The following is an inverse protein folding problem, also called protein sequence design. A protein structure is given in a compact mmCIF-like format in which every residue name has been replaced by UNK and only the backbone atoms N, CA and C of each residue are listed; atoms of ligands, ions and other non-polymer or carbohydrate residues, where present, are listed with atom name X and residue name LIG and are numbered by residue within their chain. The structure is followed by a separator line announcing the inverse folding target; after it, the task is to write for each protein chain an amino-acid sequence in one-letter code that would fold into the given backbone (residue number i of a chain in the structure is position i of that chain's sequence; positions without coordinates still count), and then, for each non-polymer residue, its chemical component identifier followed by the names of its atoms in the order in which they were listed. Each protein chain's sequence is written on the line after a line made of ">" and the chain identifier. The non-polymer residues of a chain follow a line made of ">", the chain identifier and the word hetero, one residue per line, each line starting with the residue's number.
data_IF_416488441612
#
_entry.id   IF_416488441612
#
_cell.length_a   1.000
_cell.length_b   1.000
_cell.length_c   1.000
_cell.angle_alpha   90.00
_cell.angle_beta   90.00
_cell.angle_gamma   90.00
#
_symmetry.space_group_name_H-M   'P 1'
#
loop_
_entity.id
_entity.type
_entity.pdbx_description
1 polymer ?
#
# COMPACT_ATOMS: atom_id res chain seq x y z
N UNK A 1 -20.21 -12.16 4.99
CA UNK A 1 -19.12 -11.30 5.09
C UNK A 1 -19.10 -10.33 4.20
N UNK A 2 -19.49 -8.94 4.87
CA UNK A 2 -19.83 -7.78 4.11
C UNK A 2 -18.66 -7.41 3.47
N UNK A 3 -18.71 -6.69 2.14
CA UNK A 3 -17.77 -6.45 1.08
C UNK A 3 -16.31 -5.25 1.77
N UNK A 4 -16.89 -4.66 3.04
CA UNK A 4 -16.03 -3.82 3.84
C UNK A 4 -15.06 -4.62 5.28
N UNK A 5 -14.56 -6.09 4.77
CA UNK A 5 -14.08 -6.95 5.75
C UNK A 5 -12.21 -6.73 5.63
N UNK A 6 -12.33 -6.45 3.85
CA UNK A 6 -10.77 -6.39 3.77
C UNK A 6 -10.14 -5.00 3.38
N UNK A 7 -9.42 -4.69 3.89
CA UNK A 7 -9.25 -3.15 3.62
C UNK A 7 -8.49 -2.96 2.21
N UNK A 8 -8.84 -1.99 1.60
CA UNK A 8 -8.31 -0.92 0.39
C UNK A 8 -7.11 -1.47 -0.22
N UNK A 9 -6.25 -1.53 0.65
CA UNK A 9 -4.62 -1.70 0.50
C UNK A 9 -4.39 -3.26 -0.03
N UNK A 10 -5.42 -3.89 0.21
CA UNK A 10 -4.91 -5.51 0.07
C UNK A 10 -5.95 -5.88 -1.51
N UNK A 11 -6.78 -5.38 -2.16
CA UNK A 11 -7.22 -5.69 -2.61
C UNK A 11 -6.74 -5.28 -3.98
N UNK A 12 -6.89 -6.10 -5.33
CA UNK A 12 -6.41 -5.82 -6.98
C UNK A 12 -7.07 -4.69 -7.52
N UNK A 13 -6.58 -3.44 -7.81
CA UNK A 13 -6.84 -2.38 -8.18
C UNK A 13 -7.02 -2.26 -9.47
N UNK A 14 -8.28 -2.28 -10.24
CA UNK A 14 -8.25 -2.36 -11.32
C UNK A 14 -8.96 -0.36 -11.56
N UNK A 15 -7.34 -0.21 -12.48
CA UNK A 15 -7.99 1.18 -13.08
C UNK A 15 -8.54 1.32 -14.76
N UNK A 16 -9.54 1.97 -14.74
CA UNK A 16 -10.29 1.89 -16.04
C UNK A 16 -9.92 3.59 -16.76
N UNK A 17 -8.74 3.68 -17.60
CA UNK A 17 -8.91 4.60 -18.24
C UNK A 17 -8.88 4.83 -20.07
N UNK A 18 -8.78 6.20 -20.18
CA UNK A 18 -9.95 6.51 -21.93
C UNK A 18 -10.02 7.73 -21.88
N UNK A 19 -10.26 8.13 -23.11
CA UNK A 19 -10.80 9.31 -23.47
C UNK A 19 -12.51 9.40 -22.71
N UNK A 20 -12.68 11.16 -23.25
CA UNK A 20 -14.12 11.23 -22.90
C UNK A 20 -14.74 11.33 -23.86
N UNK A 21 -16.04 10.09 -23.45
CA UNK A 21 -17.02 9.88 -24.35
C UNK A 21 -16.42 8.40 -25.24
N UNK A 22 -15.75 8.01 -24.77
CA UNK A 22 -15.45 6.56 -25.34
C UNK A 22 -16.19 4.88 -24.62
N UNK A 23 -17.17 6.03 -23.29
CA UNK A 23 -18.19 5.06 -22.42
C UNK A 23 -17.76 4.18 -21.35
N UNK A 24 -16.50 5.16 -21.20
CA UNK A 24 -15.47 4.40 -19.91
C UNK A 24 -16.80 3.97 -18.26
N UNK A 25 -16.95 5.34 -18.02
CA UNK A 25 -17.88 5.21 -16.69
C UNK A 25 -19.52 4.15 -17.17
N UNK A 26 -20.21 4.07 -18.17
CA UNK A 26 -20.92 3.09 -18.56
C UNK A 26 -20.38 1.42 -18.79
N UNK A 27 -18.89 1.40 -19.26
CA UNK A 27 -18.50 -0.13 -19.10
C UNK A 27 -18.09 -0.28 -17.52
N UNK A 28 -17.78 0.40 -16.78
CA UNK A 28 -17.67 0.13 -15.82
C UNK A 28 -19.23 -0.03 -14.41
N UNK A 29 -19.93 0.59 -14.80
CA UNK A 29 -21.10 0.21 -14.59
C UNK A 29 -21.62 -1.30 -14.95
N UNK A 30 -21.17 -1.49 -15.94
CA UNK A 30 -22.15 -3.22 -16.67
C UNK A 30 -20.90 -3.96 -15.82
N UNK A 31 -19.83 -3.65 -15.76
CA UNK A 31 -18.33 -4.39 -14.89
C UNK A 31 -19.02 -4.83 -13.80
N UNK A 32 -19.27 -3.46 -12.58
CA UNK A 32 -19.69 -3.37 -11.80
C UNK A 32 -20.91 -4.19 -11.20
N UNK A 33 -21.89 -3.87 -11.76
CA UNK A 33 -23.50 -4.74 -11.99
C UNK A 33 -24.26 -3.63 -10.82
N UNK A 34 -23.77 -2.52 -10.39
CA UNK A 34 -24.73 -1.21 -9.69
C UNK A 34 -24.56 -0.16 -10.82
N UNK A 35 -25.43 0.90 -10.81
CA UNK A 35 -25.08 2.37 -11.30
C UNK A 35 -24.15 2.67 -10.32
N UNK A 36 -23.22 3.68 -10.54
CA UNK A 36 -22.11 4.67 -10.12
C UNK A 36 -23.17 5.41 -10.35
N UNK A 37 -23.50 5.96 -9.24
CA UNK A 37 -24.47 7.25 -9.26
C UNK A 37 -23.28 8.53 -8.90
N UNK A 38 -23.43 9.34 -10.57
CA UNK A 38 -22.23 10.65 -10.44
C UNK A 38 -23.12 11.33 -9.45
N UNK A 39 -22.32 11.56 -8.12
CA UNK A 39 -22.33 12.70 -6.90
C UNK A 39 -21.87 13.88 -7.99
N UNK A 40 -22.86 14.60 -8.59
CA UNK A 40 -23.10 15.54 -9.07
C UNK A 40 -24.06 15.79 -10.49
N UNK A 41 -24.98 16.54 -10.54
CA UNK A 41 -25.75 16.95 -11.77
C UNK A 41 -25.39 17.73 -12.40
N UNK A 42 -23.94 18.04 -11.98
CA UNK A 42 -23.26 19.37 -12.88
C UNK A 42 -22.69 18.52 -14.39
N UNK A 43 -22.81 18.58 -15.55
CA UNK A 43 -22.24 18.79 -16.54
C UNK A 43 -20.36 19.17 -16.17
N UNK A 44 -19.87 17.69 -15.90
CA UNK A 44 -18.18 17.94 -15.93
C UNK A 44 -17.52 18.51 -14.23
N UNK A 45 -18.10 17.50 -13.70
CA UNK A 45 -17.72 17.17 -11.94
C UNK A 45 -17.11 16.08 -11.41
N UNK A 46 -16.92 14.97 -12.31
CA UNK A 46 -16.08 14.12 -11.76
C UNK A 46 -14.98 14.32 -11.56
N UNK A 47 -14.64 15.25 -10.50
CA UNK A 47 -13.08 15.89 -10.15
C UNK A 47 -11.92 15.03 -9.64
N UNK A 48 -12.46 13.79 -8.91
CA UNK A 48 -11.67 12.51 -8.32
C UNK A 48 -12.00 10.83 -8.91
N UNK A 49 -10.89 10.85 -9.05
CA UNK A 49 -11.18 8.84 -9.22
C UNK A 49 -12.45 8.62 -8.11
N UNK A 50 -13.30 7.61 -8.94
CA UNK A 50 -14.51 6.89 -8.41
C UNK A 50 -13.76 5.55 -7.95
N UNK A 51 -14.02 4.85 -6.66
CA UNK A 51 -13.84 3.66 -6.35
C UNK A 51 -14.88 3.13 -5.90
N UNK A 52 -15.05 1.59 -6.45
CA UNK A 52 -16.00 0.67 -6.00
C UNK A 52 -15.86 -0.62 -5.22
N UNK A 53 -15.55 -1.03 -4.48
CA UNK A 53 -15.08 -2.65 -4.27
C UNK A 53 -16.18 -3.27 -4.23
N UNK A 54 -15.60 -4.38 -5.31
CA UNK A 54 -16.53 -5.98 -5.32
C UNK A 54 -15.83 -6.77 -5.48
N UNK A 55 -16.09 -8.55 -5.17
CA UNK A 55 -15.78 -9.62 -5.57
C UNK A 55 -15.69 -9.63 -7.28
N UNK A 56 -14.48 -10.21 -7.50
CA UNK A 56 -14.20 -11.00 -8.95
C UNK A 56 -13.90 -11.83 -9.27
N UNK A 57 -14.53 -13.18 -9.07
CA UNK A 57 -14.08 -14.50 -9.63
C UNK A 57 -13.31 -14.45 -10.96
N UNK A 58 -12.01 -15.04 -10.91
CA UNK A 58 -11.45 -15.92 -9.22
C UNK A 58 -10.33 -15.36 -8.90
N UNK A 59 -10.35 -13.79 -8.87
CA UNK A 59 -9.31 -13.27 -8.36
C UNK A 59 -9.68 -12.92 -6.91
N UNK A 60 -11.04 -13.22 -6.26
CA UNK A 60 -11.54 -12.19 -5.38
C UNK A 60 -11.80 -10.95 -5.11
N UNK A 61 -11.27 -10.16 -3.91
CA UNK A 61 -11.95 -8.99 -3.99
C UNK A 61 -11.23 -7.58 -4.51
N UNK A 62 -11.80 -6.80 -5.13
CA UNK A 62 -11.03 -5.99 -5.92
C UNK A 62 -11.07 -4.41 -5.48
N UNK A 63 -10.96 -3.33 -6.27
CA UNK A 63 -11.40 -1.93 -6.19
C UNK A 63 -11.55 -1.92 -8.03
N UNK A 64 -12.55 -1.15 -7.95
CA UNK A 64 -12.46 -0.81 -9.67
C UNK A 64 -12.52 0.48 -9.17
N UNK A 65 -11.46 1.40 -10.19
CA UNK A 65 -11.09 2.57 -9.96
C UNK A 65 -11.75 3.43 -11.27
N UNK A 66 -12.11 4.08 -11.52
CA UNK A 66 -12.80 4.85 -12.64
C UNK A 66 -12.23 6.50 -12.67
N UNK A 67 -11.02 6.81 -13.77
CA UNK A 67 -10.64 7.96 -13.98
C UNK A 67 -11.24 8.91 -14.56
N UNK A 68 -10.60 9.94 -14.85
CA UNK A 68 -11.75 11.17 -15.85
C UNK A 68 -11.02 10.86 -17.15
N UNK A 69 -11.39 11.13 -18.03
CA UNK A 69 -10.87 11.50 -19.39
C UNK A 69 -9.11 11.88 -19.58
N UNK A 70 -8.67 11.52 -20.22
CA UNK A 70 -7.33 12.08 -20.13
C UNK A 70 -7.11 12.85 -21.08
N UNK A 71 -8.01 13.31 -22.43
CA UNK A 71 -8.26 14.79 -23.47
C UNK A 71 -8.67 15.78 -22.69
N UNK A 72 -8.89 15.96 -21.05
CA UNK A 72 -9.44 16.80 -20.66
C UNK A 72 -8.71 17.95 -20.27
N UNK A 73 -9.01 19.23 -21.50
CA UNK A 73 -8.12 20.43 -21.89
C UNK A 73 -8.63 21.64 -20.57
N UNK A 74 -7.56 22.35 -20.39
CA UNK A 74 -7.99 24.10 -19.60
C UNK A 74 -7.55 23.76 -18.23
N UNK A 75 -7.12 24.68 -17.45
CA UNK A 75 -6.21 24.06 -16.32
C UNK A 75 -7.36 23.44 -14.84
N UNK A 76 -8.51 23.40 -15.11
CA UNK A 76 -8.81 22.42 -14.57
C UNK A 76 -8.75 21.11 -15.06
N UNK A 77 -8.68 20.64 -16.44
CA UNK A 77 -8.27 19.57 -17.54
C UNK A 77 -7.19 19.09 -16.79
N UNK A 78 -6.03 19.95 -16.86
CA UNK A 78 -5.03 19.55 -16.80
C UNK A 78 -4.69 18.47 -15.62
N UNK A 79 -4.82 19.09 -14.26
CA UNK A 79 -5.41 18.91 -12.78
C UNK A 79 -5.85 17.40 -13.01
N UNK A 80 -7.18 17.29 -14.11
CA UNK A 80 -8.04 15.99 -13.57
C UNK A 80 -6.85 14.96 -14.79
N UNK A 81 -6.34 15.66 -15.61
CA UNK A 81 -5.22 14.67 -16.30
C UNK A 81 -4.23 13.51 -15.28
N UNK A 82 -3.72 14.91 -14.91
CA UNK A 82 -2.55 14.78 -13.91
C UNK A 82 -2.86 13.82 -12.47
N UNK A 83 -4.26 13.81 -12.09
CA UNK A 83 -5.17 12.93 -11.22
C UNK A 83 -5.08 11.80 -11.65
N UNK A 84 -5.46 11.52 -13.06
CA UNK A 84 -5.96 9.69 -13.76
C UNK A 84 -4.63 8.84 -13.97
N UNK A 85 -3.25 10.08 -14.04
CA UNK A 85 -2.17 9.75 -14.20
C UNK A 85 -1.75 9.08 -12.87
N UNK A 86 -2.02 9.49 -12.13
CA UNK A 86 -1.67 9.19 -10.44
C UNK A 86 -2.04 7.81 -10.58
N UNK A 87 -3.51 7.73 -10.66
CA UNK A 87 -3.95 6.10 -10.39
C UNK A 87 -3.47 4.98 -10.63
N UNK A 88 -2.31 5.39 -11.95
CA UNK A 88 -1.33 4.12 -12.27
C UNK A 88 -0.30 3.82 -11.52
N UNK A 89 0.07 4.53 -10.61
CA UNK A 89 1.02 4.04 -9.33
C UNK A 89 0.28 3.06 -8.38
N UNK A 90 -1.12 3.06 -8.22
CA UNK A 90 -1.66 1.93 -7.75
C UNK A 90 -2.66 0.94 -8.15
N UNK A 91 -2.26 0.85 -9.66
CA UNK A 91 -3.25 0.33 -10.47
C UNK A 91 -2.41 -0.87 -11.45
N UNK A 92 -3.10 -2.26 -10.12
CA UNK A 92 -2.57 -3.84 -10.75
C UNK A 92 -2.84 -3.72 -12.13
N UNK A 93 -3.87 -3.39 -12.28
CA UNK A 93 -3.92 -3.51 -13.88
C UNK A 93 -5.26 -2.86 -14.44
N UNK A 94 -4.38 -2.16 -15.96
CA UNK A 94 -5.13 -1.30 -16.33
C UNK A 94 -6.28 -1.74 -17.78
N UNK A 95 -7.21 -1.11 -17.51
CA UNK A 95 -8.40 -1.08 -18.41
C UNK A 95 -8.78 -0.28 -19.35
N UNK A 96 -8.16 0.10 -20.42
CA UNK A 96 -8.34 0.94 -21.47
C UNK A 96 -9.31 0.66 -22.38
N UNK A 97 -10.58 1.95 -22.48
CA UNK A 97 -11.52 1.94 -22.92
C UNK A 97 -12.02 3.14 -23.97
N UNK A 98 -11.61 1.93 -25.36
CA UNK A 98 -11.47 3.17 -26.63
C UNK A 98 -13.06 2.74 -27.25
N UNK A 99 -13.44 4.07 -28.15
CA UNK A 99 -14.42 4.17 -28.65
C UNK A 99 -14.42 3.33 -30.44
N UNK A 100 -14.45 2.41 -30.57
CA UNK A 100 -14.21 1.08 -31.64
C UNK A 100 -14.81 1.81 -32.74
N UNK A 101 -15.65 3.09 -32.71
CA UNK A 101 -15.94 3.58 -33.71
C UNK A 101 -14.87 4.62 -34.64
N UNK A 102 -13.85 4.90 -34.06
CA UNK A 102 -13.15 5.98 -33.98
C UNK A 102 -11.49 5.41 -34.19
N UNK A 103 -11.32 4.03 -34.17
CA UNK A 103 -9.68 3.42 -34.44
C UNK A 103 -8.96 4.70 -33.03
N UNK A 104 -7.98 3.70 -32.83
CA UNK A 104 -6.85 3.75 -31.86
C UNK A 104 -6.41 5.41 -31.87
N UNK A 105 -6.68 6.45 -30.93
CA UNK A 105 -6.38 7.79 -30.93
C UNK A 105 -5.12 7.79 -30.50
N UNK A 106 -4.15 9.09 -31.08
CA UNK A 106 -2.76 9.01 -30.59
C UNK A 106 -2.47 9.21 -28.57
N UNK A 107 -3.47 9.97 -27.83
CA UNK A 107 -3.35 9.74 -26.44
C UNK A 107 -4.00 8.40 -25.72
N UNK A 108 -4.52 7.82 -26.46
CA UNK A 108 -4.91 6.18 -26.46
C UNK A 108 -3.66 5.40 -26.53
N UNK A 109 -2.66 5.78 -27.48
CA UNK A 109 -1.71 5.13 -27.87
C UNK A 109 -0.31 5.60 -26.71
N UNK A 110 -0.30 6.59 -26.26
CA UNK A 110 0.37 7.07 -24.95
C UNK A 110 0.35 6.07 -23.91
N UNK A 111 -0.98 6.23 -23.59
CA UNK A 111 -1.26 5.63 -22.86
C UNK A 111 -1.07 4.09 -22.41
N UNK A 112 -1.20 3.57 -23.69
CA UNK A 112 -0.33 2.07 -23.72
C UNK A 112 0.72 2.00 -23.74
N UNK A 113 1.39 3.12 -24.16
CA UNK A 113 2.98 3.03 -24.07
C UNK A 113 3.47 3.51 -22.31
N UNK A 114 2.75 4.22 -22.01
CA UNK A 114 2.81 4.63 -20.56
C UNK A 114 2.36 3.27 -19.94
N UNK A 115 1.68 2.17 -20.08
CA UNK A 115 1.16 0.90 -19.10
C UNK A 115 2.50 -0.02 -19.35
N UNK A 116 3.31 0.00 -20.81
CA UNK A 116 4.61 -0.99 -21.04
C UNK A 116 5.51 -0.47 -20.13
N UNK A 117 5.83 0.82 -20.14
CA UNK A 117 6.93 1.92 -19.24
C UNK A 117 6.69 1.56 -17.91
N UNK A 118 5.78 1.13 -16.96
CA UNK A 118 4.97 1.05 -15.71
C UNK A 118 5.08 -0.39 -15.48
N UNK A 119 4.91 -1.06 -16.48
CA UNK A 119 5.01 -2.79 -16.42
C UNK A 119 3.68 -2.94 -15.72
N UNK A 120 2.75 -2.53 -16.27
CA UNK A 120 1.39 -2.22 -15.83
C UNK A 120 0.66 -3.48 -16.82
N UNK A 121 0.13 -4.45 -16.41
CA UNK A 121 -0.73 -5.50 -17.42
C UNK A 121 -1.79 -4.55 -18.03
N UNK A 122 -2.79 -4.98 -19.28
CA UNK A 122 -3.40 -3.69 -19.72
C UNK A 122 -4.15 -4.62 -20.67
N UNK A 123 -5.72 -4.28 -20.62
CA UNK A 123 -6.97 -4.92 -21.54
C UNK A 123 -7.13 -3.72 -22.28
N UNK A 124 -7.64 -4.21 -23.26
CA UNK A 124 -7.91 -2.74 -24.38
C UNK A 124 -9.72 -3.26 -24.92
N UNK A 125 -10.46 -2.79 -24.54
CA UNK A 125 -12.25 -2.64 -24.15
C UNK A 125 -12.40 -1.81 -25.31
N UNK A 126 -12.58 -2.18 -26.63
CA UNK A 126 -13.32 -1.40 -27.51
C UNK A 126 -15.04 -1.22 -27.19
N UNK A 127 -15.35 -0.49 -26.95
CA UNK A 127 -16.36 0.25 -26.42
C UNK A 127 -17.28 0.28 -27.91
N UNK A 128 -18.82 0.50 -27.60
CA UNK A 128 -19.64 0.59 -28.96
C UNK A 128 -19.41 -0.14 -29.86
N UNK A 129 -19.06 -1.62 -29.50
CA UNK A 129 -19.41 -2.58 -30.78
C UNK A 129 -20.37 -3.12 -31.57
N UNK A 130 -21.14 -2.37 -30.82
CA UNK A 130 -22.96 -2.22 -32.02
C UNK A 130 -22.87 -1.74 -32.55
N UNK A 131 -21.71 -0.35 -32.97
CA UNK A 131 -22.23 0.20 -33.75
C UNK A 131 -20.85 0.59 -34.99
N UNK A 132 -20.32 -0.79 -35.10
CA UNK A 132 -19.31 -1.07 -35.96
C UNK A 132 -19.16 -2.52 -35.99
N UNK A 133 -18.28 -3.39 -37.32
CA UNK A 133 -17.95 -4.56 -37.23
C UNK A 133 -16.70 -4.84 -36.47
N UNK A 134 -17.17 -6.33 -35.94
CA UNK A 134 -16.21 -6.58 -35.02
C UNK A 134 -15.12 -7.63 -35.90
N UNK A 135 -13.53 -7.18 -36.11
CA UNK A 135 -12.74 -7.78 -36.51
C UNK A 135 -12.67 -9.58 -36.21
N UNK A 136 -12.33 -10.42 -36.94
CA UNK A 136 -12.56 -11.87 -36.82
C UNK A 136 -10.92 -12.33 -36.20
N UNK A 137 -10.13 -12.00 -35.66
CA UNK A 137 -8.55 -12.04 -35.27
C UNK A 137 -8.45 -10.80 -34.65
N UNK A 138 -8.58 -10.87 -33.02
CA UNK A 138 -7.91 -9.76 -32.38
C UNK A 138 -6.54 -10.36 -31.61
N UNK A 139 -5.59 -9.48 -31.15
CA UNK A 139 -4.72 -9.84 -30.24
C UNK A 139 -5.47 -10.31 -28.51
N UNK A 140 -4.53 -11.31 -28.01
CA UNK A 140 -5.18 -11.62 -27.43
C UNK A 140 -5.22 -10.90 -25.77
N UNK A 141 -5.03 -9.76 -25.62
CA UNK A 141 -5.36 -8.67 -24.89
C UNK A 141 -6.54 -7.29 -24.90
N UNK A 142 -7.19 -7.57 -26.45
CA UNK A 142 -8.47 -7.12 -26.29
C UNK A 142 -9.64 -7.74 -26.58
N UNK A 143 -10.59 -6.95 -26.56
CA UNK A 143 -12.16 -6.94 -26.46
C UNK A 143 -13.12 -6.44 -27.36
N UNK A 144 -13.80 -6.63 -28.16
CA UNK A 144 -15.41 -5.86 -28.61
C UNK A 144 -16.40 -5.68 -27.57
N UNK A 145 -16.77 -4.57 -26.74
CA UNK A 145 -18.04 -4.61 -26.00
C UNK A 145 -18.74 -3.51 -26.07
N UNK A 146 -20.22 -3.47 -25.84
CA UNK A 146 -20.80 -2.59 -25.80
C UNK A 146 -21.59 -2.32 -24.87
N UNK A 147 -21.03 -1.11 -23.30
CA UNK A 147 -22.09 -0.93 -22.57
C UNK A 147 -23.12 -1.08 -23.03
N UNK A 148 -23.89 -0.48 -23.89
CA UNK A 148 -25.42 -0.10 -24.40
C UNK A 148 -26.12 -1.18 -24.15
N UNK A 149 -25.83 -2.58 -25.39
CA UNK A 149 -26.08 -3.82 -25.54
C UNK A 149 -26.15 -5.16 -24.85
N UNK A 150 -25.27 -4.42 -23.64
CA UNK A 150 -24.55 -4.78 -22.70
C UNK A 150 -24.32 -6.61 -23.22
N UNK A 151 -23.01 -6.33 -24.44
CA UNK A 151 -22.38 -7.06 -25.12
C UNK A 151 -20.80 -7.56 -24.66
N UNK A 152 -20.35 -8.69 -24.39
CA UNK A 152 -19.08 -9.45 -23.94
C UNK A 152 -18.95 -8.65 -22.61
N UNK A 153 -19.66 -8.12 -22.06
CA UNK A 153 -18.95 -7.88 -20.40
C UNK A 153 -18.64 -8.88 -19.50
N UNK A 154 -19.26 -10.32 -19.99
CA UNK A 154 -18.74 -11.34 -18.72
C UNK A 154 -17.03 -11.87 -19.17
N UNK A 155 -17.49 -11.20 -20.55
CA UNK A 155 -16.15 -11.92 -21.24
C UNK A 155 -14.90 -10.83 -21.18
N UNK A 156 -15.07 -9.71 -20.81
CA UNK A 156 -14.03 -8.83 -20.17
C UNK A 156 -13.72 -9.30 -18.81
N UNK A 157 -14.51 -9.30 -17.97
CA UNK A 157 -14.21 -9.47 -16.64
C UNK A 157 -13.19 -10.89 -16.51
N UNK A 158 -13.77 -11.73 -17.20
CA UNK A 158 -12.93 -13.28 -17.51
C UNK A 158 -11.56 -12.94 -18.10
N UNK A 159 -11.38 -11.85 -19.42
CA UNK A 159 -9.83 -11.71 -19.80
C UNK A 159 -9.07 -10.61 -18.30
N UNK A 160 -9.94 -9.24 -17.81
CA UNK A 160 -8.93 -8.91 -16.76
C UNK A 160 -8.62 -9.76 -15.85
N UNK A 161 -9.61 -11.21 -15.54
CA UNK A 161 -8.95 -11.90 -14.38
C UNK A 161 -8.04 -12.85 -14.93
N UNK A 162 -7.82 -12.87 -16.49
CA UNK A 162 -6.60 -13.60 -16.56
C UNK A 162 -5.14 -13.16 -16.64
N UNK A 163 -5.40 -11.61 -17.38
CA UNK A 163 -4.27 -10.74 -16.94
C UNK A 163 -3.58 -10.37 -15.82
N UNK A 164 -4.72 -10.30 -14.97
CA UNK A 164 -3.90 -10.10 -13.19
C UNK A 164 -3.44 -11.74 -13.27
N UNK A 165 -2.17 -11.57 -13.24
CA UNK A 165 -0.71 -12.46 -12.77
C UNK A 165 -1.66 -13.39 -11.70
N UNK A 166 -1.69 -14.57 -11.11
CA UNK A 166 -1.94 -15.31 -10.27
C UNK A 166 -0.97 -14.51 -8.76
N UNK A 167 -1.27 -14.34 -8.14
CA UNK A 167 -0.27 -13.79 -7.22
C UNK A 167 1.10 -14.77 -6.77
N UNK A 168 2.29 -14.06 -6.64
CA UNK A 168 2.84 -14.99 -6.17
C UNK A 168 2.92 -15.54 -4.37
N UNK A 169 3.40 -17.08 -4.27
CA UNK A 169 3.23 -17.97 -3.22
C UNK A 169 2.97 -17.08 -2.48
N UNK A 170 1.75 -17.38 -1.73
CA UNK A 170 1.10 -16.64 -0.58
C UNK A 170 2.43 -16.28 0.68
N UNK A 171 2.08 -14.79 0.38
CA UNK A 171 3.29 -13.90 1.12
C UNK A 171 2.81 -13.70 2.36
N UNK A 172 3.58 -14.58 3.39
CA UNK A 172 3.70 -14.53 4.69
C UNK A 172 3.96 -13.80 5.77
N UNK A 173 3.30 -13.01 6.96
CA UNK A 173 3.45 -11.76 7.54
C UNK A 173 4.22 -12.32 8.39
N UNK A 174 3.94 -14.07 9.07
CA UNK A 174 5.11 -14.42 9.90
C UNK A 174 4.92 -16.12 9.81
N UNK A 175 4.24 -16.21 9.34
CA UNK A 175 3.94 -17.94 9.71
C UNK A 175 5.23 -18.96 8.86
N UNK A 176 5.86 -18.30 7.71
CA UNK A 176 6.86 -18.56 7.28
C UNK A 176 8.11 -18.89 8.80
N UNK A 177 7.79 -18.10 9.71
CA UNK A 177 8.87 -18.54 11.02
C UNK A 177 8.63 -19.19 11.88
N UNK A 178 7.54 -19.70 11.61
CA UNK A 178 6.52 -20.58 12.67
C UNK A 178 6.63 -21.73 12.55
N UNK A 179 6.87 -22.70 13.39
CA UNK A 179 6.26 -24.38 13.15
C UNK A 179 4.92 -24.43 14.22
N UNK A 180 4.21 -25.27 13.57
CA UNK A 180 3.00 -26.17 14.44
C UNK A 180 3.26 -26.44 15.69
N UNK A 181 2.50 -25.30 16.90
CA UNK A 181 2.26 -25.01 18.24
C UNK A 181 3.47 -24.10 18.73
N UNK A 182 4.08 -23.27 17.88
CA UNK A 182 5.10 -22.48 18.26
C UNK A 182 4.42 -21.56 18.99
N UNK A 183 4.28 -20.94 20.56
CA UNK A 183 3.85 -19.96 21.40
C UNK A 183 4.10 -18.02 20.41
N UNK A 184 3.85 -17.36 19.98
CA UNK A 184 3.50 -16.21 19.69
C UNK A 184 3.29 -15.40 20.63
N UNK A 185 3.88 -14.41 21.50
CA UNK A 185 3.48 -13.17 22.42
C UNK A 185 3.13 -12.14 21.38
N UNK A 186 1.86 -11.31 21.13
CA UNK A 186 1.54 -9.97 20.81
C UNK A 186 1.67 -8.82 21.83
N UNK A 187 2.17 -7.89 21.78
CA UNK A 187 2.22 -6.99 22.56
C UNK A 187 1.64 -5.87 22.26
N UNK A 188 0.67 -5.58 22.86
CA UNK A 188 -0.58 -4.72 22.26
C UNK A 188 -0.91 -3.48 23.22
N UNK A 189 -0.40 -1.97 23.13
CA UNK A 189 -0.41 -0.98 24.13
C UNK A 189 -1.94 -0.99 23.87
N UNK A 190 -2.45 -0.18 24.82
CA UNK A 190 -4.49 0.61 24.80
C UNK A 190 -3.36 1.71 24.04
N UNK A 191 -3.69 2.18 23.08
CA UNK A 191 -3.59 3.66 22.43
C UNK A 191 -4.95 4.14 22.33
N UNK A 192 -5.14 5.03 23.10
CA UNK A 192 -5.98 6.11 22.56
C UNK A 192 -6.79 6.56 21.21
N UNK A 193 -5.29 6.56 20.29
CA UNK A 193 -5.93 6.55 19.10
C UNK A 193 -6.40 5.30 18.41
N UNK A 194 -6.10 4.21 18.88
CA UNK A 194 -6.98 2.99 18.20
C UNK A 194 -8.31 3.39 18.62
N UNK A 195 -8.95 2.51 17.23
CA UNK A 195 -10.09 2.50 17.21
C UNK A 195 -11.05 1.55 18.69
N UNK A 196 -11.80 2.35 19.16
CA UNK A 196 -12.69 1.95 20.43
C UNK A 196 -13.14 0.28 19.96
N UNK A 197 -12.80 -0.90 20.51
CA UNK A 197 -13.47 -2.48 20.39
C UNK A 197 -12.96 -2.90 19.39
N UNK A 198 -12.04 -2.51 18.62
CA UNK A 198 -11.32 -3.08 17.61
C UNK A 198 -10.03 -3.21 17.83
N UNK A 199 -9.34 -4.39 17.39
CA UNK A 199 -7.90 -4.10 16.89
C UNK A 199 -7.47 -3.59 15.66
N UNK A 200 -5.97 -3.24 15.94
CA UNK A 200 -5.89 -2.32 14.22
C UNK A 200 -5.38 -3.46 12.93
N UNK A 201 -5.91 -3.44 12.02
CA UNK A 201 -5.40 -4.50 10.84
C UNK A 201 -4.30 -5.06 11.04
N UNK A 202 -2.85 -4.48 11.21
CA UNK A 202 -1.97 -5.15 11.75
C UNK A 202 -1.65 -6.29 12.58
N UNK A 203 -2.42 -6.28 13.51
CA UNK A 203 -2.78 -7.08 14.89
C UNK A 203 -3.46 -8.37 14.41
N UNK A 204 -4.73 -7.94 13.69
CA UNK A 204 -5.56 -8.78 13.29
C UNK A 204 -5.01 -10.01 12.78
N UNK A 205 -3.85 -9.52 11.08
CA UNK A 205 -3.59 -10.17 10.25
C UNK A 205 -2.52 -10.77 10.65
N UNK A 206 -1.72 -10.36 11.78
CA UNK A 206 -0.42 -11.23 12.26
C UNK A 206 -0.74 -12.06 13.48
N UNK A 207 -2.56 -12.11 14.05
CA UNK A 207 -3.20 -13.34 14.73
C UNK A 207 -3.54 -14.48 13.78
N UNK A 208 -4.39 -14.07 12.39
CA UNK A 208 -4.76 -14.90 11.40
C UNK A 208 -3.48 -15.80 11.09
N UNK A 209 -2.41 -15.07 10.66
CA UNK A 209 -1.28 -15.85 10.10
C UNK A 209 -0.81 -16.67 11.33
N UNK A 210 -0.41 -16.48 12.24
CA UNK A 210 -0.31 -17.15 13.58
C UNK A 210 -0.78 -18.29 13.11
N UNK A 211 -2.66 -18.31 13.72
CA UNK A 211 -3.49 -19.41 13.73
C UNK A 211 -3.43 -20.43 12.39
N UNK A 212 -3.10 -19.77 10.50
CA UNK A 212 -2.87 -20.27 10.00
C UNK A 212 -1.49 -21.28 9.76
N UNK A 213 -0.14 -21.18 10.89
CA UNK A 213 0.52 -21.66 11.16
C UNK A 213 0.45 -22.89 12.01
N UNK A 214 -1.05 -22.60 12.27
CA UNK A 214 -1.13 -24.06 13.58
C UNK A 214 -0.49 -23.51 14.73
N UNK A 215 0.18 -22.38 15.02
CA UNK A 215 0.32 -21.61 16.30
C UNK A 215 -0.48 -20.99 17.14
N UNK A 216 0.01 -20.87 18.20
CA UNK A 216 -0.39 -20.09 19.43
C UNK A 216 -0.32 -18.83 19.61
N UNK A 217 -1.44 -17.98 19.30
CA UNK A 217 -1.17 -16.46 19.26
C UNK A 217 -1.76 -16.21 21.20
N UNK A 218 -0.95 -15.85 21.66
CA UNK A 218 -0.85 -14.52 22.78
C UNK A 218 -1.63 -13.66 22.96
N UNK A 219 -1.66 -12.49 23.22
CA UNK A 219 -2.25 -11.19 23.30
C UNK A 219 -2.17 -10.58 24.76
N UNK A 220 -1.28 -9.66 25.01
CA UNK A 220 -1.02 -8.77 26.16
C UNK A 220 -0.50 -7.53 26.04
N UNK A 221 -1.11 -6.72 27.02
CA UNK A 221 -0.27 -5.47 27.13
C UNK A 221 1.21 -5.42 27.57
N UNK A 222 1.53 -4.41 27.40
CA UNK A 222 3.36 -4.34 27.58
C UNK A 222 2.93 -4.38 29.59
N UNK A 223 2.00 -3.76 30.46
CA UNK A 223 2.31 -3.70 31.22
C UNK A 223 1.87 -5.25 32.45
N UNK A 224 0.83 -6.20 31.05
CA UNK A 224 1.40 -7.75 31.96
C UNK A 224 2.24 -8.58 31.31
N UNK A 225 3.13 -8.21 30.33
CA UNK A 225 4.15 -9.13 29.46
C UNK A 225 5.04 -9.51 30.58
N UNK A 226 5.43 -9.28 31.74
CA UNK A 226 6.24 -9.94 32.41
C UNK A 226 5.95 -10.60 33.32
N UNK A 227 4.35 -10.90 33.49
CA UNK A 227 3.72 -11.84 34.45
C UNK A 227 2.53 -13.01 33.03
N UNK A 228 2.90 -12.76 31.75
CA UNK A 228 2.25 -13.11 30.49
C UNK A 228 3.75 -14.47 30.33
N UNK A 229 4.82 -13.77 30.46
CA UNK A 229 6.01 -14.53 30.07
C UNK A 229 6.16 -15.81 31.31
N UNK A 230 6.12 -15.09 32.27
CA UNK A 230 6.01 -15.97 33.74
C UNK A 230 5.39 -17.48 33.94
N UNK A 231 3.59 -16.89 33.33
CA UNK A 231 2.76 -17.99 33.16
C UNK A 231 3.52 -19.36 32.37
N UNK A 232 4.48 -19.11 30.91
CA UNK A 232 4.10 -20.14 29.86
C UNK A 232 5.19 -21.14 30.65
N UNK A 233 5.34 -22.44 30.37
CA UNK A 233 6.07 -23.36 30.48
C UNK A 233 7.49 -23.00 29.40
N UNK A 234 7.53 -22.66 28.70
CA UNK A 234 8.37 -22.88 27.79
C UNK A 234 8.04 -20.94 27.15
N UNK A 235 9.46 -21.03 27.01
CA UNK A 235 9.66 -19.29 26.39
C UNK A 235 9.14 -19.28 25.28
N UNK A 236 8.42 -18.14 24.35
CA UNK A 236 7.90 -18.31 23.52
C UNK A 236 9.06 -17.76 22.49
N UNK A 237 8.27 -18.68 21.24
CA UNK A 237 9.11 -18.58 19.72
C UNK A 237 9.46 -17.37 20.09
N UNK A 238 8.54 -16.13 19.60
CA UNK A 238 8.71 -15.13 18.99
C UNK A 238 7.62 -14.23 19.92
N UNK A 239 8.24 -13.11 20.28
CA UNK A 239 7.77 -11.45 20.65
C UNK A 239 7.10 -10.85 19.67
N UNK A 240 6.12 -10.38 19.34
CA UNK A 240 5.87 -9.03 18.06
C UNK A 240 5.26 -7.97 19.03
N UNK A 241 5.39 -7.07 19.08
CA UNK A 241 5.43 -5.60 19.99
C UNK A 241 4.94 -4.39 18.62
N UNK A 242 4.07 -3.79 19.34
CA UNK A 242 4.17 -1.88 18.66
C UNK A 242 5.06 -0.98 18.81
N UNK A 243 5.58 -0.32 18.05
CA UNK A 243 6.65 -0.10 17.70
C UNK A 243 6.61 1.38 19.23
N UNK A 244 5.52 1.01 19.42
CA UNK A 244 5.46 2.71 20.50
C UNK A 244 6.21 2.08 21.88
N UNK A 245 5.69 0.82 22.17
CA UNK A 245 5.76 -0.35 23.11
C UNK A 245 7.28 -0.94 23.12
N UNK A 246 7.89 -0.78 21.93
CA UNK A 246 9.47 -1.70 21.65
C UNK A 246 10.21 -1.44 22.93
N UNK A 247 10.63 -0.06 23.38
CA UNK A 247 11.99 0.24 24.17
C UNK A 247 11.62 -0.78 25.38
N UNK A 248 10.52 -0.60 26.11
CA UNK A 248 9.90 -1.39 27.12
C UNK A 248 9.80 -2.74 27.23
N UNK A 249 9.66 -3.14 25.84
CA UNK A 249 9.66 -4.92 25.42
C UNK A 249 10.51 -5.59 25.25
N UNK A 250 11.51 -4.34 25.24
CA UNK A 250 13.18 -5.19 24.29
C UNK A 250 13.40 -5.20 25.99
N UNK A 251 13.43 -4.80 26.95
CA UNK A 251 13.62 -4.60 28.61
C UNK A 251 13.46 -5.66 29.04
N UNK A 252 12.01 -5.81 29.13
CA UNK A 252 11.62 -7.18 29.67
C UNK A 252 11.20 -8.32 29.14
N UNK A 253 11.61 -8.64 27.60
CA UNK A 253 12.20 -9.82 27.04
C UNK A 253 13.52 -10.23 26.69
N UNK A 254 13.43 -11.76 27.36
CA UNK A 254 14.80 -11.91 27.80
C UNK A 254 15.81 -12.26 26.51
N UNK A 255 17.07 -11.89 25.93
CA UNK A 255 17.53 -11.75 25.41
C UNK A 255 17.85 -13.51 23.99
N UNK A 256 17.53 -14.36 24.66
CA UNK A 256 17.00 -15.46 23.66
C UNK A 256 16.35 -16.00 23.01
N UNK A 257 15.03 -14.90 23.15
CA UNK A 257 13.68 -14.77 23.07
C UNK A 257 13.93 -13.70 21.26
N UNK A 258 13.16 -14.37 20.12
CA UNK A 258 13.05 -13.79 19.26
C UNK A 258 12.16 -12.46 19.36
N UNK A 259 12.32 -10.92 18.88
CA UNK A 259 11.63 -9.95 19.38
C UNK A 259 11.64 -9.15 18.13
N UNK A 260 10.80 -8.80 17.27
CA UNK A 260 10.30 -7.91 16.43
C UNK A 260 8.86 -7.11 16.86
N UNK A 261 8.76 -5.87 15.75
CA UNK A 261 7.25 -5.71 15.24
C UNK A 261 6.34 -5.53 14.42
N UNK A 262 5.17 -5.20 14.65
CA UNK A 262 4.19 -5.50 13.52
C UNK A 262 4.93 -4.34 12.39
N UNK A 263 5.11 -3.80 12.61
CA UNK A 263 5.82 -2.60 11.56
C UNK A 263 6.65 -3.37 10.64
N UNK A 264 7.65 -4.00 11.35
CA UNK A 264 8.97 -4.72 10.50
C UNK A 264 7.92 -6.17 9.85
N UNK A 265 7.33 -6.59 10.55
CA UNK A 265 6.75 -7.59 9.51
C UNK A 265 5.59 -6.93 8.62
N UNK A 266 5.32 -6.37 8.61
CA UNK A 266 4.22 -5.59 7.31
C UNK A 266 5.72 -5.02 6.38
N UNK A 267 6.64 -4.28 6.96
CA UNK A 267 7.60 -3.88 5.80
C UNK A 267 8.04 -5.21 5.10
N UNK A 268 8.60 -6.56 5.76
CA UNK A 268 8.90 -7.69 5.16
C UNK A 268 7.66 -7.70 4.06
N UNK A 269 6.15 -8.23 4.47
CA UNK A 269 5.47 -8.83 3.88
C UNK A 269 4.73 -8.19 2.53
N UNK A 270 5.22 -6.59 2.45
CA UNK A 270 4.85 -5.39 1.36
C UNK A 270 6.28 -5.41 0.76
N UNK A 271 7.32 -6.69 0.85
CA UNK A 271 8.70 -6.18 0.02
C UNK A 271 9.47 -4.89 0.13
N UNK A 272 9.00 -4.09 1.09
CA UNK A 272 9.61 -2.74 1.64
C UNK A 272 10.96 -2.68 2.43
N UNK A 273 10.97 -3.64 3.01
CA UNK A 273 11.97 -3.68 4.31
C UNK A 273 13.58 -3.53 4.14
N UNK A 274 13.78 -4.09 3.16
CA UNK A 274 15.06 -4.35 2.81
C UNK A 274 15.59 -2.21 2.64
N UNK A 275 14.54 -1.88 2.31
CA UNK A 275 15.14 -0.01 1.49
C UNK A 275 14.74 0.56 2.64
N UNK A 276 14.09 0.27 3.69
CA UNK A 276 13.16 0.83 5.05
C UNK A 276 14.85 1.13 5.68
N UNK A 277 15.03 -0.15 5.77
CA UNK A 277 16.46 -0.27 6.84
C UNK A 277 17.51 0.43 6.20
N UNK A 278 17.79 1.18 5.03
CA UNK A 278 19.20 1.38 4.29
C UNK A 278 18.63 2.62 4.91
N UNK A 279 17.39 3.27 4.10
CA UNK A 279 16.34 4.27 4.57
C UNK A 279 16.94 5.23 6.23
N UNK A 280 16.76 4.13 7.03
CA UNK A 280 16.82 4.58 8.20
C UNK A 280 18.61 4.95 8.70
N UNK A 281 19.39 4.60 7.93
CA UNK A 281 20.97 4.90 8.65
C UNK A 281 21.06 5.96 8.22
N UNK A 282 20.10 6.78 7.34
CA UNK A 282 20.56 8.49 6.87
C UNK A 282 19.88 8.95 7.91
N UNK A 283 19.18 8.52 9.16
CA UNK A 283 19.01 9.27 10.31
C UNK A 283 20.14 9.47 11.14
N UNK A 284 21.63 9.42 10.73
CA UNK A 284 22.66 9.08 11.80
C UNK A 284 23.91 10.19 11.20
N UNK A 285 23.07 10.67 9.66
CA UNK A 285 24.11 11.86 8.98
C UNK A 285 23.19 13.06 8.62
N UNK A 286 22.20 13.19 8.90
CA UNK A 286 21.22 14.53 9.20
C UNK A 286 21.72 15.62 9.92
N UNK A 287 22.00 16.78 8.65
CA UNK A 287 22.42 17.99 9.36
C UNK A 287 21.88 18.93 9.68
N UNK A 288 22.04 20.18 10.29
CA UNK A 288 21.23 21.39 10.73
C UNK A 288 20.61 21.79 9.51
N UNK A 289 19.51 22.37 9.54
CA UNK A 289 18.42 22.70 8.20
C UNK A 289 17.99 21.93 7.16
N UNK A 290 18.44 20.57 7.54
CA UNK A 290 17.78 19.43 6.32
C UNK A 290 16.01 19.01 6.27
N UNK A 291 15.82 19.11 5.30
CA UNK A 291 14.73 18.55 5.69
C UNK A 291 14.06 17.34 5.66
N UNK A 292 13.11 17.04 6.50
CA UNK A 292 12.81 15.69 6.34
C UNK A 292 10.93 15.86 6.57
N UNK A 293 10.44 15.11 5.13
CA UNK A 293 9.21 14.55 4.83
C UNK A 293 8.84 13.09 5.53
N UNK A 294 7.47 13.75 6.55
CA UNK A 294 6.97 12.73 6.96
C UNK A 294 5.63 12.82 5.89
N UNK A 295 5.42 11.51 5.59
CA UNK A 295 4.55 10.94 4.78
C UNK A 295 3.61 9.95 5.59
N UNK A 296 1.77 10.26 4.98
CA UNK A 296 0.83 9.26 5.61
C UNK A 296 0.25 8.67 4.48
N UNK A 297 0.06 7.48 4.37
CA UNK A 297 -1.21 7.08 3.47
C UNK A 297 -2.52 6.94 3.57
N UNK A 298 -2.80 7.98 4.68
CA UNK A 298 -3.88 7.30 5.03
C UNK A 298 -4.64 8.94 5.76
N UNK A 299 -5.94 9.69 5.47
CA UNK A 299 -6.59 10.58 5.60
C UNK A 299 -7.58 10.12 6.85
N UNK A 300 -6.88 10.94 8.05
CA UNK A 300 -7.22 10.91 9.36
C UNK A 300 -6.80 11.86 10.08
N UNK A 301 -8.03 11.92 11.30
CA UNK A 301 -7.66 13.16 12.06
C UNK A 301 -6.41 13.13 13.09
N UNK A 302 -5.91 14.09 12.65
CA UNK A 302 -4.19 14.31 13.30
C UNK A 302 -4.85 14.90 15.12
N UNK A 303 -4.31 13.78 16.01
CA UNK A 303 -4.88 14.49 17.27
C UNK A 303 -3.98 14.76 17.76
N UNK A 304 -3.86 15.62 18.98
CA UNK A 304 -2.62 16.14 19.92
C UNK A 304 -2.04 14.77 20.55
N UNK A 305 -0.55 14.72 20.16
CA UNK A 305 0.54 13.73 20.57
C UNK A 305 0.55 12.52 19.82
N UNK A 306 -0.04 12.91 18.23
CA UNK A 306 0.43 11.98 17.18
C UNK A 306 1.17 11.79 16.69
N UNK A 307 1.78 10.10 16.43
CA UNK A 307 3.00 10.01 15.79
C UNK A 307 3.28 10.82 15.01
N UNK A 308 2.94 10.92 13.99
CA UNK A 308 3.32 11.50 12.91
C UNK A 308 3.73 12.51 12.91
N UNK A 309 3.08 13.38 13.68
CA UNK A 309 3.25 15.23 13.63
C UNK A 309 3.93 15.58 14.91
N UNK A 310 4.04 15.08 15.57
CA UNK A 310 4.54 15.66 17.06
C UNK A 310 5.49 14.25 17.23
N UNK A 311 5.67 13.35 17.80
CA UNK A 311 6.44 12.21 18.63
C UNK A 311 7.66 12.05 17.79
N UNK A 312 7.26 11.64 16.79
CA UNK A 312 8.56 10.91 15.73
C UNK A 312 9.30 11.90 15.57
N UNK A 313 8.99 13.39 14.66
CA UNK A 313 9.54 14.69 14.91
C UNK A 313 10.77 14.78 16.21
N UNK A 314 10.15 14.81 17.41
CA UNK A 314 10.78 15.41 18.34
C UNK A 314 11.61 13.96 18.58
N UNK A 315 11.52 13.02 18.34
CA UNK A 315 12.29 11.84 18.49
C UNK A 315 13.66 11.73 17.35
N UNK A 316 13.35 12.35 16.36
CA UNK A 316 14.27 12.38 15.37
C UNK A 316 15.34 13.44 15.94
N UNK A 317 14.93 14.43 16.47
CA UNK A 317 15.62 16.16 16.87
C UNK A 317 16.58 15.50 18.10
N UNK A 318 15.58 14.83 18.73
CA UNK A 318 16.26 13.94 20.00
C UNK A 318 17.90 13.24 19.90
N UNK A 319 17.18 12.31 18.46
CA UNK A 319 18.50 11.17 18.37
C UNK A 319 19.31 11.95 17.58
N UNK A 320 19.19 12.69 16.72
CA UNK A 320 20.37 13.22 16.21
C UNK A 320 21.04 14.55 16.31
N UNK A 321 20.03 15.20 17.65
CA UNK A 321 20.61 16.15 17.80
C UNK A 321 21.06 17.59 17.14
N UNK A 322 20.42 17.44 15.94
CA UNK A 322 20.04 18.32 15.18
C UNK A 322 18.96 19.45 14.88
N UNK A 323 18.89 20.40 14.72
CA UNK A 323 17.89 21.41 14.04
C UNK A 323 17.36 21.05 13.16
N UNK A 324 16.38 20.09 12.51
CA UNK A 324 15.99 19.38 11.40
C UNK A 324 14.26 20.28 11.15
N UNK A 325 14.19 20.28 9.83
CA UNK A 325 13.10 20.84 9.65
C UNK A 325 12.29 19.69 9.13
N UNK A 326 10.53 19.74 9.24
CA UNK A 326 9.81 18.85 9.05
C UNK A 326 8.76 19.31 7.59
N UNK A 327 8.20 18.26 6.38
CA UNK A 327 7.37 18.54 5.93
C UNK A 327 6.25 17.68 5.70
N UNK A 328 4.89 17.83 5.79
CA UNK A 328 4.09 16.87 6.15
C UNK A 328 3.01 16.06 4.59
N UNK A 329 3.04 14.74 4.10
CA UNK A 329 1.47 14.82 3.55
C UNK A 329 0.52 13.74 4.12
N UNK A 330 -0.41 13.92 3.68
CA UNK A 330 -1.26 12.63 3.98
C UNK A 330 -2.48 12.49 2.80
N UNK A 331 -3.11 11.41 3.40
CA UNK A 331 -3.54 10.21 2.28
C UNK A 331 -2.83 9.56 0.87
N UNK A 332 -3.75 9.75 -0.29
CA UNK A 332 -2.87 9.22 -1.60
C UNK A 332 -2.39 10.46 -2.17
N UNK A 333 -1.55 11.46 -1.76
CA UNK A 333 -0.78 12.46 -1.86
C UNK A 333 0.99 12.31 -1.34
N UNK A 334 1.91 11.70 -2.66
CA UNK A 334 2.97 11.69 -2.14
C UNK A 334 3.87 13.09 -3.29
N UNK A 335 4.74 14.00 -3.14
CA UNK A 335 5.42 15.04 -3.54
C UNK A 335 5.97 14.68 -5.27
N UNK A 336 5.92 14.93 -6.35
CA UNK A 336 6.25 14.93 -7.03
C UNK A 336 7.75 15.25 -7.92
N UNK A 337 7.87 15.83 -6.52
CA UNK A 337 9.87 16.74 -6.53
C UNK A 337 9.64 16.05 -5.15
N UNK A 338 10.54 15.41 -4.63
CA UNK A 338 11.65 14.49 -3.20
C UNK A 338 12.34 15.21 -2.91
N UNK A 339 13.12 15.82 -3.93
CA UNK A 339 14.76 16.01 -4.40
C UNK A 339 15.02 17.12 -3.13
N UNK A 340 14.28 17.55 -2.69
CA UNK A 340 14.85 18.87 -1.58
C UNK A 340 14.65 18.32 0.18
N UNK A 341 14.34 17.11 0.05
CA UNK A 341 14.07 16.22 1.46
C UNK A 341 15.43 15.42 1.43
N UNK A 342 15.94 15.64 3.05
CA UNK A 342 17.24 14.80 3.33
C UNK A 342 16.89 12.98 3.35
N UNK A 343 15.79 13.38 3.72
CA UNK A 343 15.14 11.90 4.28
C UNK A 343 13.54 12.22 4.37
N UNK A 344 13.10 10.51 3.46
CA UNK A 344 11.05 10.76 3.98
C UNK A 344 11.63 9.30 4.99
N UNK A 345 10.39 9.74 5.96
CA UNK A 345 9.79 9.18 6.80
C UNK A 345 8.21 8.66 6.62
N UNK A 346 7.66 7.46 6.26
CA UNK A 346 6.87 7.44 6.02
C UNK A 346 5.99 6.54 7.06
N UNK A 347 4.56 6.58 6.51
CA UNK A 347 3.95 5.44 7.52
C UNK A 347 4.13 4.04 7.02
N UNK A 348 3.24 2.87 8.08
CA UNK A 348 3.13 1.31 7.55
C UNK A 348 2.32 1.76 6.28
N UNK A 349 1.74 2.72 6.09
CA UNK A 349 1.38 2.08 4.11
C UNK A 349 0.15 1.38 4.67
N UNK A 350 -0.61 1.48 5.68
CA UNK A 350 -1.67 0.17 5.29
C UNK A 350 -3.06 0.31 4.85
N UNK A 351 -3.04 1.58 4.56
CA UNK A 351 -4.62 1.69 3.84
C UNK A 351 -4.41 1.94 2.37
N UNK A 352 -2.57 1.68 1.83
CA UNK A 352 -1.89 1.83 0.43
C UNK A 352 -1.89 0.21 0.09
N UNK A 353 -2.10 0.12 -1.06
CA UNK A 353 -1.65 -1.51 -1.60
C UNK A 353 -0.22 -1.40 -1.97
N UNK A 354 0.05 -2.61 -2.35
CA UNK A 354 1.80 -2.97 -1.96
C UNK A 354 2.47 -2.11 -3.68
N UNK A 355 1.63 -1.89 -4.59
CA UNK A 355 2.30 -0.94 -5.99
C UNK A 355 2.31 0.28 -5.53
N UNK A 356 1.08 1.22 -4.64
CA UNK A 356 1.54 2.23 -4.50
C UNK A 356 2.59 2.85 -3.66
N UNK A 357 2.97 1.89 -2.65
CA UNK A 357 4.26 1.84 -1.67
C UNK A 357 5.18 1.60 -2.96
N UNK A 358 5.53 0.44 -3.56
CA UNK A 358 6.93 0.66 -4.23
C UNK A 358 7.18 1.36 -4.77
N UNK A 359 5.74 2.54 -5.67
CA UNK A 359 6.06 3.45 -5.98
C UNK A 359 6.75 4.80 -5.62
N UNK A 360 6.15 4.71 -4.34
CA UNK A 360 6.67 5.86 -3.35
C UNK A 360 8.35 5.65 -3.56
N UNK A 361 8.33 4.44 -3.40
CA UNK A 361 10.32 4.07 -2.81
C UNK A 361 10.79 4.15 -3.56
N UNK A 362 10.46 3.42 -5.35
CA UNK A 362 11.20 3.92 -6.57
C UNK A 362 11.41 5.09 -6.86
N UNK A 363 9.78 6.24 -6.83
CA UNK A 363 10.39 7.72 -6.78
C UNK A 363 11.72 8.20 -6.12
N UNK A 364 11.46 7.83 -4.58
CA UNK A 364 12.75 8.74 -4.18
C UNK A 364 13.72 8.38 -4.16
N UNK A 365 13.95 6.74 -4.58
CA UNK A 365 15.46 6.42 -4.70
C UNK A 365 15.98 6.57 -5.99
N UNK A 366 14.83 7.26 -7.11
CA UNK A 366 15.37 7.44 -8.52
C UNK A 366 16.35 8.96 -7.98
N UNK A 367 15.44 9.62 -7.07
CA UNK A 367 15.96 10.96 -6.92
C UNK A 367 17.46 10.86 -5.67
N UNK A 368 17.94 9.62 -5.51
CA UNK A 368 18.70 9.49 -4.44
C UNK A 368 18.01 10.47 -3.02
N UNK A 369 16.83 10.28 -2.72
CA UNK A 369 16.36 10.56 -1.76
C UNK A 369 15.93 9.20 -0.36
N UNK A 370 17.17 8.61 0.40
CA UNK A 370 16.35 7.59 1.24
C UNK A 370 15.23 7.64 1.88
N UNK A 371 14.70 6.31 1.94
CA UNK A 371 12.90 6.34 2.46
C UNK A 371 12.88 5.06 3.80
N UNK A 372 12.69 5.30 4.42
CA UNK A 372 11.99 4.73 5.86
C UNK A 372 10.57 4.81 6.28
N UNK A 373 10.42 3.56 7.39
CA UNK A 373 9.02 3.85 7.97
C UNK A 373 9.10 4.13 9.34
N UNK A 374 8.06 4.44 9.89
CA UNK A 374 7.87 5.24 11.12
C UNK A 374 8.48 3.65 12.16
N UNK A 375 7.97 2.90 11.59
CA UNK A 375 8.43 1.97 12.83
C UNK A 375 10.00 1.25 12.61
N UNK A 376 10.74 1.26 11.41
CA UNK A 376 11.85 1.09 11.50
C UNK A 376 12.76 1.98 11.51
N UNK A 377 12.08 3.55 11.70
CA UNK A 377 12.76 4.57 12.18
C UNK A 377 12.96 4.59 14.07
N UNK A 378 11.68 4.37 13.82
CA UNK A 378 11.87 3.94 15.58
C UNK A 378 12.65 3.35 16.03
N UNK A 379 12.71 1.70 15.63
CA UNK A 379 13.84 0.82 16.00
C UNK A 379 14.80 1.02 15.67
N UNK A 380 15.33 2.14 15.16
CA UNK A 380 16.44 2.61 15.15
C UNK A 380 17.28 3.39 15.80
N UNK A 381 16.29 4.33 16.26
CA UNK A 381 16.11 5.30 17.15
C UNK A 381 16.88 4.77 18.40
N UNK A 382 15.93 3.75 18.85
CA UNK A 382 15.76 3.21 20.13
C UNK A 382 16.75 2.06 20.55
N UNK A 383 17.82 2.26 19.23
CA UNK A 383 19.00 0.94 19.44
C UNK A 383 18.33 -0.53 19.27
N UNK A 384 17.40 -0.77 18.84
CA UNK A 384 16.64 -2.36 18.82
C UNK A 384 16.88 -2.71 17.79
N UNK A 385 16.61 -2.06 16.39
CA UNK A 385 16.78 -2.35 15.07
C UNK A 385 17.24 -4.14 14.65
N UNK A 386 18.41 -3.97 15.83
CA UNK A 386 19.35 -5.31 14.95
C UNK A 386 19.08 -6.22 15.76
N UNK A 387 18.61 -6.42 16.61
CA UNK A 387 17.42 -7.58 17.28
C UNK A 387 16.52 -7.80 16.60
N UNK A 388 15.47 -6.69 16.19
CA UNK A 388 14.46 -7.00 15.46
C UNK A 388 14.87 -7.63 14.20
N UNK A 389 15.92 -7.67 14.01
CA UNK A 389 16.22 -7.75 12.07
C UNK A 389 16.82 -9.28 12.58
N UNK A 390 17.09 -9.85 13.44
CA UNK A 390 18.03 -11.06 13.62
C UNK A 390 17.42 -12.29 13.06
N UNK A 391 16.45 -12.11 13.07
CA UNK A 391 15.09 -13.28 12.59
C UNK A 391 15.50 -13.19 11.11
N UNK A 392 15.94 -12.26 10.46
CA UNK A 392 15.87 -12.32 8.65
C UNK A 392 17.50 -12.11 8.75
N UNK A 393 18.35 -13.43 8.53
CA UNK A 393 20.08 -13.02 8.48
C UNK A 393 20.09 -12.24 7.12
N UNK A 394 19.15 -12.22 6.00
CA UNK A 394 20.01 -11.69 4.67
C UNK A 394 19.99 -9.60 5.28
N UNK A 395 18.91 -8.93 5.34
CA UNK A 395 18.36 -7.80 6.07
C UNK A 395 19.21 -7.65 7.02
N UNK A 396 19.23 -8.42 8.05
CA UNK A 396 20.36 -8.38 9.08
C UNK A 396 21.70 -7.89 8.77
N UNK A 397 22.32 -8.58 7.67
CA UNK A 397 23.52 -8.55 7.61
C UNK A 397 23.85 -7.24 6.38
N UNK A 398 22.85 -7.30 6.28
CA UNK A 398 22.38 -5.98 4.92
C UNK A 398 22.69 -4.04 5.96
N UNK A 399 21.91 -4.32 7.22
CA UNK A 399 21.53 -2.94 8.22
C UNK A 399 23.38 -3.34 8.53
N UNK A 400 23.87 -4.56 9.11
CA UNK A 400 24.84 -4.27 9.69
C UNK A 400 26.08 -3.85 8.81
N UNK A 401 25.98 -4.12 7.59
CA UNK A 401 26.91 -3.39 6.80
C UNK A 401 26.88 -1.75 6.37
N UNK A 402 25.62 -1.26 6.69
CA UNK A 402 25.44 0.15 6.35
C UNK A 402 25.39 0.79 7.60
N UNK A 403 25.28 -0.04 9.10
CA UNK A 403 25.04 1.11 9.86
C UNK A 403 26.35 0.90 10.54
N UNK A 404 27.60 0.27 10.22
CA UNK A 404 29.05 0.40 11.03
C UNK A 404 29.96 1.02 9.87
N UNK A 405 29.17 1.26 8.81
CA UNK A 405 30.15 2.04 7.17
C UNK A 405 29.87 3.70 7.30
#
# INVERSE_FOLDING_TARGET
>A
MGLNAQPSGERVHIGFFGLRNAGKSSVVNRVTGQTLSIVSDVKGTTTDPVQKAMELLPIGPVVIIDTPGIDDEGTLGEERVRRALRVLEKTDIAVLVTDSTRGLQPAEQELIELFRKREIPFVIAHNKADLTSVPAAMPENEIYVSAAADSNIRELKELIARAVKPTEPEKRLVADLLAPNDTVVLVVPIDSAAPKGRLILPQQQTIRDILEAGAISLVTRETELTRTLESLREPPRLVITDSQAFGIVDKLVPKNVQLTSFSILFARYKGNLRQAILGAAQLNSLQDGDTVLISEGCTHHRQCGDIGTEKLPNWIRRFTGKDVQFSFTVGNEFPEDVSKYALVVHCGGCMLNEREMQYRLRHSAERNVPMTNYGIAIAHMHGILDRALALFPDLHQAWSSTANG
#
